data_IF_914989097236
#
_entry.id   IF_914989097236
#
_cell.length_a   1.000
_cell.length_b   1.000
_cell.length_c   1.000
_cell.angle_alpha   90.00
_cell.angle_beta   90.00
_cell.angle_gamma   90.00
#
_symmetry.space_group_name_H-M   'P 1'
#
loop_
_entity.id
_entity.type
_entity.pdbx_description
1 polymer ?
#
# COMPACT_ATOMS: atom_id res chain seq x y z
N UNK A 1 -0.34 10.52 -6.45
CA UNK A 1 -0.93 9.29 -6.32
C UNK A 1 -2.50 9.19 -5.77
N UNK A 2 -2.85 7.85 -6.21
CA UNK A 2 -4.10 7.14 -5.83
C UNK A 2 -3.92 5.65 -4.98
N UNK A 3 -4.63 5.85 -4.00
CA UNK A 3 -4.68 4.52 -3.70
C UNK A 3 -5.86 4.33 -3.62
N UNK A 4 -6.67 2.48 -4.27
CA UNK A 4 -7.79 2.40 -4.21
C UNK A 4 -7.86 0.57 -3.29
N UNK A 5 -8.64 0.57 -2.73
CA UNK A 5 -8.66 -0.43 -2.18
C UNK A 5 -10.04 -1.37 -2.03
N UNK A 6 -10.36 -2.17 -3.12
CA UNK A 6 -11.44 -2.98 -3.59
C UNK A 6 -11.80 -4.17 -2.49
N UNK A 7 -12.96 -4.40 -2.10
CA UNK A 7 -13.74 -4.97 -1.21
C UNK A 7 -14.37 -5.69 -1.85
N UNK A 8 -13.89 -7.01 -1.92
CA UNK A 8 -14.55 -8.54 -2.93
C UNK A 8 -14.56 -9.68 -1.87
N UNK A 9 -16.32 -10.28 -2.02
CA UNK A 9 -16.58 -11.51 -0.87
C UNK A 9 -15.36 -12.39 -1.16
N UNK A 10 -14.69 -12.91 -2.25
CA UNK A 10 -13.10 -13.80 -2.29
C UNK A 10 -11.97 -13.39 -2.76
N UNK A 11 -11.98 -11.79 -2.96
CA UNK A 11 -10.54 -11.33 -3.42
C UNK A 11 -10.75 -9.95 -3.30
N UNK A 12 -10.21 -9.55 -2.26
CA UNK A 12 -10.33 -7.91 -2.10
C UNK A 12 -8.72 -7.30 -2.81
N UNK A 13 -8.73 -6.45 -3.34
CA UNK A 13 -8.00 -6.09 -4.38
C UNK A 13 -6.91 -4.70 -3.42
N UNK A 14 -5.88 -4.27 -3.74
CA UNK A 14 -4.99 -3.15 -3.80
C UNK A 14 -4.23 -2.40 -4.51
N UNK A 15 -4.31 -1.59 -4.65
CA UNK A 15 -3.79 -0.61 -5.89
C UNK A 15 -3.38 0.79 -5.88
N UNK A 16 -2.21 0.67 -5.78
CA UNK A 16 -1.06 2.23 -5.92
C UNK A 16 -1.21 2.34 -7.26
N UNK A 17 -1.22 3.94 -7.90
CA UNK A 17 -0.75 4.33 -8.79
C UNK A 17 -0.05 5.62 -8.66
N UNK A 18 1.13 5.73 -8.79
CA UNK A 18 1.92 6.96 -9.00
C UNK A 18 2.65 6.64 -7.12
N UNK A 19 2.96 5.37 -6.72
CA UNK A 19 3.35 5.57 -5.23
C UNK A 19 4.76 6.55 -5.22
N UNK A 20 5.41 6.28 -6.33
CA UNK A 20 6.40 7.70 -6.59
C UNK A 20 6.19 8.61 -6.50
N UNK A 21 4.97 9.58 -6.91
CA UNK A 21 5.31 10.77 -6.14
C UNK A 21 4.94 11.36 -5.25
N UNK A 22 4.10 9.76 -3.97
CA UNK A 22 3.91 9.79 -2.67
C UNK A 22 5.45 9.73 -1.47
N UNK A 23 6.34 8.70 -2.34
CA UNK A 23 7.97 8.76 -1.64
C UNK A 23 8.57 10.08 -1.60
N UNK A 24 7.94 10.94 -2.33
CA UNK A 24 8.79 12.52 -2.48
C UNK A 24 8.32 12.75 -0.52
N UNK A 25 7.32 12.31 -0.13
CA UNK A 25 7.10 12.73 1.35
C UNK A 25 7.94 11.86 2.12
N UNK A 26 8.81 10.99 2.06
CA UNK A 26 9.67 9.83 2.85
C UNK A 26 10.47 10.20 2.90
N UNK A 27 10.56 10.60 4.56
CA UNK A 27 12.11 10.58 5.03
C UNK A 27 13.59 10.91 4.32
N UNK A 28 13.14 11.61 3.35
CA UNK A 28 14.40 12.45 2.28
C UNK A 28 15.21 11.53 1.29
N UNK A 29 14.80 10.25 1.05
CA UNK A 29 15.28 9.12 0.22
C UNK A 29 15.33 9.44 -1.11
N UNK A 30 16.58 10.14 -2.16
CA UNK A 30 16.36 10.18 -3.33
C UNK A 30 16.00 9.10 -4.21
N UNK A 31 15.15 9.46 -5.10
CA UNK A 31 14.82 8.85 -6.10
C UNK A 31 15.15 7.70 -6.57
N UNK A 32 16.76 7.35 -6.53
CA UNK A 32 17.09 6.30 -7.22
C UNK A 32 17.34 5.46 -6.28
N UNK A 33 16.95 5.20 -5.17
CA UNK A 33 17.86 4.54 -3.76
C UNK A 33 17.03 3.34 -3.85
N UNK A 34 15.58 3.77 -3.89
CA UNK A 34 14.65 2.63 -4.05
C UNK A 34 14.20 1.72 -5.02
N UNK A 35 14.55 1.69 -5.92
CA UNK A 35 14.30 0.94 -7.15
C UNK A 35 14.87 -0.51 -6.75
N UNK A 36 13.88 -1.70 -6.84
CA UNK A 36 13.62 -2.68 -6.41
C UNK A 36 13.34 -3.20 -5.25
N UNK A 37 12.97 -1.89 -4.24
CA UNK A 37 13.02 -2.49 -3.15
C UNK A 37 11.84 -3.24 -2.52
N UNK A 38 12.17 -4.11 -1.27
CA UNK A 38 11.37 -4.98 -1.13
C UNK A 38 9.91 -3.81 -0.07
N UNK A 39 8.56 -3.90 -0.43
CA UNK A 39 7.76 -3.48 0.06
C UNK A 39 7.12 -4.34 1.04
N UNK A 40 6.40 -3.66 2.13
CA UNK A 40 5.16 -4.45 2.76
C UNK A 40 3.85 -3.24 2.52
N UNK A 41 2.63 -3.85 2.81
CA UNK A 41 1.73 -2.96 2.75
C UNK A 41 1.05 -3.18 3.83
N UNK A 42 0.49 -2.74 4.86
CA UNK A 42 -0.33 -3.43 6.43
C UNK A 42 -1.95 -2.64 6.10
N UNK A 43 -2.90 -3.20 6.22
CA UNK A 43 -4.06 -2.47 6.87
C UNK A 43 -4.22 -1.88 8.28
N UNK A 44 -4.77 -1.16 8.80
CA UNK A 44 -5.06 0.12 9.37
C UNK A 44 -6.36 0.48 9.27
N UNK A 45 -7.31 0.57 10.53
CA UNK A 45 -8.17 1.18 11.45
C UNK A 45 -7.86 2.61 10.81
N UNK A 46 -8.84 3.43 11.38
CA UNK A 46 -8.95 4.97 11.05
C UNK A 46 -8.13 5.60 11.86
N UNK A 47 -8.00 4.94 13.13
CA UNK A 47 -7.30 5.35 14.05
C UNK A 47 -5.81 5.39 13.65
N UNK A 48 -5.43 4.12 13.07
CA UNK A 48 -3.80 3.61 12.88
C UNK A 48 -4.03 2.50 13.45
N UNK A 49 -4.30 2.20 14.25
CA UNK A 49 -4.20 0.88 14.90
C UNK A 49 -4.83 -0.43 13.72
N UNK A 50 -3.65 -1.30 13.93
CA UNK A 50 -3.35 -2.73 12.95
C UNK A 50 -4.93 -3.43 13.11
N UNK A 51 -5.11 -3.51 12.13
CA UNK A 51 -6.43 -4.75 11.98
C UNK A 51 -6.20 -6.11 11.97
N UNK A 52 -4.57 -6.33 12.45
CA UNK A 52 -4.07 -7.52 12.73
C UNK A 52 -4.05 -8.51 11.36
N UNK A 53 -4.73 -8.20 10.28
CA UNK A 53 -4.28 -9.00 9.04
C UNK A 53 -2.72 -8.49 8.60
N UNK A 54 -3.19 -10.29 7.68
CA UNK A 54 -1.18 -10.46 6.72
C UNK A 54 -0.77 -9.08 6.64
N UNK A 55 0.10 -8.51 6.07
CA UNK A 55 0.80 -7.54 5.44
C UNK A 55 1.15 -7.90 3.64
N UNK A 56 0.59 -7.58 3.00
CA UNK A 56 0.85 -7.59 1.53
C UNK A 56 2.41 -7.18 1.03
N UNK A 57 3.21 -8.71 1.04
CA UNK A 57 4.75 -7.89 0.17
C UNK A 57 4.60 -8.07 -1.18
N UNK A 58 5.18 -6.74 -1.34
CA UNK A 58 5.52 -6.33 -3.16
C UNK A 58 6.84 -5.98 -3.32
N UNK A 59 7.36 -6.16 -4.56
CA UNK A 59 8.54 -5.53 -5.16
C UNK A 59 8.48 -4.31 -5.89
N UNK A 60 8.77 -2.90 -5.37
CA UNK A 60 8.52 -1.93 -5.90
C UNK A 60 10.04 -1.43 -7.27
N UNK A 61 9.53 -1.31 -7.98
CA UNK A 61 9.30 -0.87 -9.35
C UNK A 61 9.55 0.46 -10.09
N UNK A 62 10.84 1.21 -10.47
CA UNK A 62 10.65 2.76 -10.63
C UNK A 62 9.98 2.82 -12.36
N UNK A 63 10.25 1.50 -12.96
CA UNK A 63 10.15 1.70 -14.46
C UNK A 63 8.24 1.82 -14.28
N UNK A 64 7.85 0.82 -13.51
CA UNK A 64 6.03 0.80 -13.09
C UNK A 64 5.81 2.41 -12.88
N UNK A 65 6.70 3.37 -12.46
CA UNK A 65 6.21 4.20 -12.04
C UNK A 65 5.50 4.66 -10.75
N UNK A 66 6.01 3.38 -10.25
CA UNK A 66 5.39 3.37 -8.77
C UNK A 66 3.61 2.33 -8.61
N UNK A 67 3.85 2.10 -9.83
CA UNK A 67 1.88 1.38 -9.78
C UNK A 67 2.88 -0.03 -9.72
N UNK A 68 1.47 -0.12 -8.34
CA UNK A 68 1.31 -1.74 -8.13
C UNK A 68 0.16 -2.43 -8.22
N UNK A 69 0.17 -3.94 -8.14
CA UNK A 69 -1.31 -4.11 -7.73
C UNK A 69 -1.33 -5.94 -6.77
N UNK A 70 -1.47 -5.62 -5.84
CA UNK A 70 -2.03 -6.69 -5.03
C UNK A 70 -3.35 -7.67 -4.87
N UNK A 71 -3.33 -8.35 -5.19
CA UNK A 71 -3.91 -9.61 -3.70
C UNK A 71 -3.99 -9.24 -2.85
N UNK A 72 -4.86 -8.47 -2.03
CA UNK A 72 -4.57 -8.86 -0.64
C UNK A 72 -5.09 -9.98 0.41
N UNK A 73 -4.54 -10.23 1.13
CA UNK A 73 -5.07 -11.76 2.18
C UNK A 73 -7.00 -11.85 2.85
N UNK A 74 -7.38 -12.58 2.50
CA UNK A 74 -8.29 -12.73 3.10
C UNK A 74 -8.63 -12.20 4.11
N UNK A 75 -7.95 -12.57 4.81
CA UNK A 75 -8.31 -11.58 6.69
C UNK A 75 -8.35 -10.56 6.73
N UNK A 76 -7.97 -9.24 5.35
CA UNK A 76 -8.23 -8.07 5.36
C UNK A 76 -9.85 -8.17 5.20
N UNK A 77 -10.67 -7.88 6.44
CA UNK A 77 -11.84 -7.75 6.68
C UNK A 77 -12.39 -6.33 6.08
N UNK A 78 -12.37 -6.27 4.66
CA UNK A 78 -12.75 -5.01 3.90
C UNK A 78 -14.32 -4.51 4.25
N UNK A 79 -14.93 -3.58 4.73
CA UNK A 79 -16.41 -3.11 4.23
C UNK A 79 -16.25 -2.18 3.71
N UNK A 80 -17.05 -2.02 2.56
CA UNK A 80 -16.88 -0.81 1.52
C UNK A 80 -17.55 0.26 2.36
N UNK A 81 -17.14 1.10 1.36
CA UNK A 81 -17.94 2.75 2.00
C UNK A 81 -16.99 3.18 3.43
N UNK A 82 -16.31 2.04 4.49
CA UNK A 82 -15.09 2.27 5.30
C UNK A 82 -14.29 2.78 4.88
N UNK A 83 -13.54 3.99 5.85
CA UNK A 83 -12.35 4.55 5.49
C UNK A 83 -11.39 3.67 6.62
N UNK A 84 -10.15 3.06 5.83
CA UNK A 84 -8.90 2.53 6.65
C UNK A 84 -8.08 3.29 5.85
N UNK A 85 -7.34 2.96 6.82
CA UNK A 85 -5.39 2.99 6.57
C UNK A 85 -4.78 2.29 5.79
N UNK A 86 -3.63 2.40 5.04
CA UNK A 86 -2.81 1.38 4.89
C UNK A 86 -1.39 1.93 4.81
N UNK A 87 -0.71 1.08 5.99
CA UNK A 87 0.90 1.69 5.95
C UNK A 87 1.94 0.54 4.59
N UNK A 88 2.51 1.83 4.57
CA UNK A 88 3.78 1.09 3.44
C UNK A 88 4.93 1.33 3.59
N UNK A 89 5.72 0.63 4.03
CA UNK A 89 7.18 0.50 4.18
C UNK A 89 7.81 -0.06 3.13
N UNK A 90 8.66 0.36 2.47
CA UNK A 90 9.81 -0.04 2.03
C UNK A 90 11.51 0.11 2.51
N UNK A 91 12.04 -0.99 2.00
CA UNK A 91 13.42 -1.41 2.36
C UNK A 91 14.25 -1.48 1.00
N UNK A 92 14.94 -0.47 0.55
CA UNK A 92 15.89 -0.09 -0.45
C UNK A 92 16.80 -1.60 -0.49
N UNK A 93 17.85 -1.65 -1.13
CA UNK A 93 19.00 -2.71 -1.24
C UNK A 93 20.13 -1.79 -0.51
N UNK A 94 20.35 -0.90 -0.38
CA UNK A 94 21.12 -0.07 0.72
C UNK A 94 20.82 -0.10 1.97
N UNK A 95 19.26 -0.32 2.23
CA UNK A 95 19.01 -0.43 4.10
C UNK A 95 18.33 0.57 4.00
N UNK A 96 17.72 2.09 2.92
CA UNK A 96 17.08 2.81 3.07
C UNK A 96 15.75 2.51 3.97
N UNK A 97 14.96 3.31 4.00
CA UNK A 97 13.42 2.59 4.91
C UNK A 97 12.58 4.01 4.74
N UNK A 98 11.40 3.66 3.93
CA UNK A 98 10.59 4.52 3.54
C UNK A 98 9.37 4.31 4.40
N UNK A 99 8.73 4.73 5.47
CA UNK A 99 7.58 4.25 5.84
C UNK A 99 6.75 5.71 5.80
N UNK A 100 4.88 4.85 5.31
CA UNK A 100 3.88 6.23 5.55
C UNK A 100 2.47 5.47 5.20
N UNK A 101 1.77 6.27 6.13
CA UNK A 101 0.33 5.99 6.02
C UNK A 101 -0.27 6.65 4.98
N UNK A 102 -1.26 6.14 4.61
CA UNK A 102 -1.77 6.48 3.50
C UNK A 102 -3.74 6.46 3.46
N UNK A 103 -4.80 7.34 3.75
CA UNK A 103 -6.23 6.97 4.22
C UNK A 103 -6.44 6.39 2.54
N UNK A 104 -7.70 5.52 2.41
CA UNK A 104 -7.92 5.26 1.52
C UNK A 104 -9.52 4.74 1.58
N UNK A 105 -10.67 4.97 0.77
CA UNK A 105 -12.35 4.31 1.31
C UNK A 105 -11.82 2.89 0.43
N UNK A 106 -12.52 1.74 1.31
CA UNK A 106 -12.87 0.76 0.66
C UNK A 106 -13.85 0.96 -0.15
N UNK A 107 -13.97 0.63 -1.61
CA UNK A 107 -14.81 0.19 -2.68
C UNK A 107 -15.30 -0.88 -2.89
N UNK A 108 -16.58 -1.49 -3.07
CA UNK A 108 -16.96 -2.62 -3.60
C UNK A 108 -16.52 -2.99 -5.05
N UNK A 109 -16.01 -3.95 -5.29
CA UNK A 109 -15.48 -4.52 -6.28
C UNK A 109 -16.66 -4.92 -7.79
N UNK A 110 -17.96 -5.22 -7.08
CA UNK A 110 -18.96 -5.35 -7.89
C UNK A 110 -19.82 -4.22 -8.41
N UNK A 111 -19.67 -3.10 -8.67
CA UNK A 111 -20.22 -1.83 -8.97
C UNK A 111 -19.27 -1.38 -9.66
#
# INVERSE_FOLDING_TARGET
>A
MSLTLLAGKNSNLLIFSGLINGLSRFSGAAYPAVNDASGTAELLNQDETSTGGTPVSFSYIKSSQGDYFAQVPADWSLTAGVKYKIRVFLVGKAGEELDGIYPVTASDRTT
#
